data_IF_621171635098
#
_entry.id   IF_621171635098
#
_cell.length_a   1.000
_cell.length_b   1.000
_cell.length_c   1.000
_cell.angle_alpha   90.00
_cell.angle_beta   90.00
_cell.angle_gamma   90.00
#
_symmetry.space_group_name_H-M   'P 1'
#
loop_
_entity.id
_entity.type
_entity.pdbx_description
1 polymer ?
#
# COMPACT_ATOMS: atom_id res chain seq x y z
N UNK A 1 9.69 7.33 10.08
CA UNK A 1 9.28 6.79 9.55
C UNK A 1 8.42 7.68 8.24
N UNK A 2 8.00 7.30 7.47
CA UNK A 2 7.45 7.71 6.14
C UNK A 2 5.68 7.14 6.81
N UNK A 3 5.00 7.84 6.10
CA UNK A 3 3.47 7.97 5.91
C UNK A 3 3.34 8.30 4.53
N UNK A 4 2.12 7.69 4.13
CA UNK A 4 1.27 8.65 3.16
C UNK A 4 -0.16 8.62 3.39
N UNK A 5 -0.90 9.59 3.11
CA UNK A 5 -2.36 9.68 3.21
C UNK A 5 -2.79 9.29 1.61
N UNK A 6 -3.72 8.24 1.53
CA UNK A 6 -4.78 8.21 0.34
C UNK A 6 -6.17 9.08 0.55
N UNK A 7 -6.88 10.19 -0.21
CA UNK A 7 -7.81 10.59 -0.15
C UNK A 7 -8.60 10.26 -1.10
N UNK A 8 -9.84 10.29 -0.81
CA UNK A 8 -10.41 10.03 -2.27
C UNK A 8 -12.22 10.91 -1.61
N UNK A 9 -12.72 11.44 -3.25
CA UNK A 9 -14.17 11.89 -2.60
C UNK A 9 -15.36 11.73 -3.55
N UNK A 10 -15.94 10.16 -2.70
CA UNK A 10 -17.29 9.84 -3.07
C UNK A 10 -18.17 10.79 -3.76
N UNK A 11 -18.30 10.59 -5.17
CA UNK A 11 -19.18 10.81 -5.98
C UNK A 11 -20.47 10.09 -5.61
N UNK A 12 -22.02 10.26 -5.37
CA UNK A 12 -23.09 9.65 -5.39
C UNK A 12 -23.31 8.89 -4.22
N UNK A 13 -22.66 8.57 -3.29
CA UNK A 13 -22.55 8.06 -2.08
C UNK A 13 -23.81 8.37 -1.34
N UNK A 14 -24.68 7.28 -0.83
CA UNK A 14 -25.89 8.08 0.28
C UNK A 14 -25.82 8.69 1.38
N UNK A 15 -26.05 9.96 2.00
CA UNK A 15 -26.12 10.44 3.16
C UNK A 15 -26.06 9.80 4.41
N UNK A 16 -26.85 8.50 4.33
CA UNK A 16 -26.50 7.58 5.55
C UNK A 16 -25.49 6.32 5.57
N UNK A 17 -24.63 6.43 5.87
CA UNK A 17 -23.76 5.17 6.19
C UNK A 17 -24.16 4.20 7.18
N UNK A 18 -25.08 4.34 7.89
CA UNK A 18 -26.05 3.37 8.66
C UNK A 18 -25.97 1.81 8.37
N UNK A 19 -25.62 1.05 8.84
CA UNK A 19 -25.83 -0.47 8.46
C UNK A 19 -24.85 -0.47 6.85
N UNK A 20 -24.21 0.14 6.38
CA UNK A 20 -23.01 -0.08 5.14
C UNK A 20 -21.74 -1.33 5.73
N UNK A 21 -20.96 -1.61 4.93
CA UNK A 21 -19.90 -2.19 5.22
C UNK A 21 -18.46 -1.25 4.30
N UNK A 22 -17.53 -0.76 4.67
CA UNK A 22 -16.54 -0.45 3.95
C UNK A 22 -15.15 -0.78 4.26
N UNK A 23 -14.12 -1.01 2.94
CA UNK A 23 -13.46 -1.81 3.53
C UNK A 23 -11.74 -1.01 1.93
N UNK A 24 -10.45 -1.01 2.43
CA UNK A 24 -9.80 -0.84 1.81
C UNK A 24 -9.13 -1.99 1.03
N UNK A 25 -8.51 -2.18 0.05
CA UNK A 25 -7.92 -3.50 -0.74
C UNK A 25 -7.09 -2.67 -1.33
N UNK A 26 -5.54 -3.78 -1.81
CA UNK A 26 -4.66 -3.63 -2.05
C UNK A 26 -4.54 -4.96 -3.44
N UNK A 27 -4.28 -4.18 -4.43
CA UNK A 27 -4.16 -5.05 -5.55
C UNK A 27 -5.20 -6.30 -6.20
N UNK A 28 -6.62 -5.74 -5.93
CA UNK A 28 -7.66 -6.08 -5.87
C UNK A 28 -8.01 -6.31 -7.28
N UNK A 29 -8.58 -7.69 -7.43
CA UNK A 29 -9.43 -8.21 -8.80
C UNK A 29 -10.23 -8.90 -8.78
N UNK A 30 -10.67 -8.20 -10.06
CA UNK A 30 -12.92 -8.47 -10.12
C UNK A 30 -12.57 -10.02 -10.46
N UNK A 31 -13.35 -10.77 -9.79
CA UNK A 31 -13.88 -11.68 -9.53
C UNK A 31 -15.08 -12.68 -9.97
N UNK A 32 -15.72 -11.71 -10.63
CA UNK A 32 -17.22 -12.11 -11.28
C UNK A 32 -18.49 -12.18 -10.08
N UNK A 33 -19.07 -13.40 -9.44
CA UNK A 33 -19.81 -13.06 -8.95
C UNK A 33 -19.24 -13.37 -7.32
N UNK A 34 -17.96 -13.33 -6.75
CA UNK A 34 -17.73 -13.28 -5.41
C UNK A 34 -17.03 -11.64 -5.48
N UNK A 35 -17.36 -10.93 -6.46
CA UNK A 35 -16.97 -9.40 -6.21
C UNK A 35 -15.18 -9.18 -6.11
N UNK A 36 -14.43 -8.83 -5.72
CA UNK A 36 -13.61 -8.26 -5.37
C UNK A 36 -12.54 -9.23 -4.69
N UNK A 37 -11.68 -9.51 -5.26
CA UNK A 37 -10.24 -10.36 -4.39
C UNK A 37 -8.96 -9.45 -4.24
N UNK A 38 -8.36 -9.26 -2.94
CA UNK A 38 -7.13 -8.38 -2.74
C UNK A 38 -6.95 -8.53 -1.29
N UNK A 39 -6.04 -8.16 -1.14
CA UNK A 39 -5.56 -7.79 0.06
C UNK A 39 -5.90 -6.54 1.39
N UNK A 40 -7.12 -7.16 1.83
CA UNK A 40 -7.84 -5.85 2.92
C UNK A 40 -6.77 -5.22 3.65
N UNK A 41 -6.68 -3.81 3.45
CA UNK A 41 -5.78 -3.31 4.28
C UNK A 41 -6.41 -2.30 5.78
N UNK A 42 -7.85 -2.39 5.63
CA UNK A 42 -8.75 -1.68 6.21
C UNK A 42 -9.96 -2.16 6.32
N UNK A 43 -10.93 -2.68 7.03
CA UNK A 43 -11.83 -2.72 7.15
C UNK A 43 -13.15 -2.51 8.46
N UNK A 44 -14.61 -1.69 8.06
CA UNK A 44 -15.35 -1.27 8.97
C UNK A 44 -15.76 -2.55 9.89
N UNK A 45 -15.62 -3.51 9.24
CA UNK A 45 -16.02 -5.27 9.96
C UNK A 45 -15.11 -6.18 9.45
N UNK A 46 -14.05 -6.24 10.66
CA UNK A 46 -12.84 -7.33 10.69
C UNK A 46 -13.56 -8.89 10.65
N UNK A 47 -14.76 -8.97 11.21
CA UNK A 47 -15.32 -10.67 11.59
C UNK A 47 -15.75 -11.22 9.81
N UNK A 48 -16.18 -10.17 8.80
CA UNK A 48 -16.40 -10.39 7.69
C UNK A 48 -15.05 -10.18 6.48
N UNK A 49 -14.46 -9.13 6.81
CA UNK A 49 -13.31 -8.71 5.95
C UNK A 49 -12.16 -8.61 6.67
N UNK A 50 -11.43 -9.84 7.12
CA UNK A 50 -9.97 -9.50 7.95
C UNK A 50 -8.86 -8.53 7.67
N UNK A 51 -8.52 -8.09 8.17
CA UNK A 51 -7.24 -7.29 7.67
C UNK A 51 -6.04 -8.02 7.82
N UNK A 52 -5.45 -7.89 6.50
CA UNK A 52 -4.01 -8.95 6.81
C UNK A 52 -3.22 -8.08 8.13
N UNK A 53 -2.60 -9.08 8.52
CA UNK A 53 -1.68 -8.55 9.56
C UNK A 53 -0.31 -7.85 9.07
N UNK A 54 0.14 -7.86 8.06
CA UNK A 54 0.98 -6.85 6.78
C UNK A 54 0.74 -5.05 6.90
N UNK A 55 -0.64 -5.34 7.53
CA UNK A 55 -1.41 -4.05 7.41
C UNK A 55 -2.02 -3.21 8.90
N UNK A 56 -2.02 -4.62 9.93
CA UNK A 56 -2.36 -4.20 11.07
C UNK A 56 -2.13 -3.44 12.09
N UNK A 57 -2.31 -2.38 12.43
CA UNK A 57 -1.15 -0.95 13.02
C UNK A 57 -0.96 -0.26 12.53
N UNK A 58 -0.84 -0.46 10.91
CA UNK A 58 0.05 0.39 10.32
C UNK A 58 -0.86 1.68 9.37
N UNK A 59 -2.19 1.22 9.43
CA UNK A 59 -3.32 2.13 9.06
C UNK A 59 -4.26 2.44 9.85
N UNK A 60 -4.67 3.43 9.51
CA UNK A 60 -6.00 4.56 10.63
C UNK A 60 -6.43 5.34 9.15
N UNK A 61 -7.69 5.28 9.94
CA UNK A 61 -8.76 5.89 8.79
C UNK A 61 -8.81 7.29 9.30
N UNK A 62 -8.71 7.96 8.71
CA UNK A 62 -8.40 9.58 8.46
C UNK A 62 -9.73 10.43 8.05
N UNK A 63 -11.00 9.18 7.37
CA UNK A 63 -12.13 9.86 7.26
C UNK A 63 -12.99 10.62 7.64
N UNK A 64 -13.50 12.04 7.47
CA UNK A 64 -14.92 12.68 8.49
C UNK A 64 -16.17 11.63 8.11
N UNK A 65 -16.87 11.32 8.90
CA UNK A 65 -17.95 10.76 8.81
C UNK A 65 -19.28 11.71 9.39
N UNK A 66 -18.73 12.91 9.70
CA UNK A 66 -19.55 14.27 9.55
C UNK A 66 -19.35 15.38 8.76
N UNK A 67 -20.54 15.32 8.29
CA UNK A 67 -20.97 16.84 7.46
C UNK A 67 -21.40 17.56 8.43
N UNK A 68 -20.80 18.87 8.68
CA UNK A 68 -21.42 19.79 9.98
C UNK A 68 -23.21 20.14 9.15
N UNK A 69 -23.73 19.99 10.36
CA UNK A 69 -25.27 20.51 9.70
C UNK A 69 -25.43 21.60 9.08
N UNK A 70 -25.23 21.71 7.69
CA UNK A 70 -26.16 23.13 7.15
C UNK A 70 -24.93 23.37 6.22
N UNK A 71 -24.11 22.15 5.30
CA UNK A 71 -23.46 22.60 4.52
C UNK A 71 -22.78 20.97 3.77
N UNK A 72 -23.30 21.16 2.43
CA UNK A 72 -23.23 20.08 1.60
C UNK A 72 -21.62 20.10 1.52
N UNK A 73 -20.98 19.72 1.81
CA UNK A 73 -19.45 19.57 1.95
C UNK A 73 -19.02 18.54 2.00
N UNK A 74 -18.85 17.91 0.98
CA UNK A 74 -18.86 16.44 0.53
C UNK A 74 -18.05 15.71 1.54
N UNK A 75 -18.65 14.55 1.42
CA UNK A 75 -18.36 13.36 2.42
C UNK A 75 -16.74 12.75 2.41
N UNK A 76 -16.02 13.00 3.10
CA UNK A 76 -14.50 12.19 3.22
C UNK A 76 -14.87 11.21 3.66
N UNK A 77 -15.23 10.19 3.29
CA UNK A 77 -15.61 8.55 3.98
C UNK A 77 -14.77 7.50 3.91
N UNK A 78 -13.69 7.74 3.13
CA UNK A 78 -12.55 7.13 2.18
C UNK A 78 -11.58 7.31 2.77
N UNK A 79 -11.01 8.00 3.96
CA UNK A 79 -9.35 8.79 3.78
C UNK A 79 -8.84 7.85 4.52
N UNK A 80 -7.61 7.34 4.38
CA UNK A 80 -6.58 6.19 5.35
C UNK A 80 -5.39 6.71 5.19
N UNK A 81 -4.79 7.02 6.46
CA UNK A 81 -3.41 7.11 6.37
C UNK A 81 -2.50 5.70 6.75
N UNK A 82 -1.77 5.54 6.08
CA UNK A 82 -0.46 3.96 5.73
C UNK A 82 0.66 4.84 6.69
N UNK A 83 1.03 4.39 7.73
CA UNK A 83 2.65 4.40 8.02
C UNK A 83 3.76 3.69 8.13
N UNK A 84 4.63 3.73 8.26
CA UNK A 84 5.68 2.52 8.31
C UNK A 84 5.63 2.07 6.66
N UNK A 85 5.59 2.92 6.11
CA UNK A 85 6.10 2.45 4.77
C UNK A 85 7.15 1.28 4.19
N UNK A 86 6.77 0.63 3.54
CA UNK A 86 8.06 -0.45 2.93
C UNK A 86 8.19 -0.79 1.59
N UNK A 87 8.55 -1.07 0.78
CA UNK A 87 8.67 -1.30 -1.13
C UNK A 87 7.59 -2.00 -1.04
N UNK A 88 7.30 -3.12 -0.58
CA UNK A 88 5.87 -4.04 -0.50
C UNK A 88 4.54 -3.57 -0.73
N UNK A 89 4.82 -2.22 0.06
CA UNK A 89 3.59 -1.38 -0.12
C UNK A 89 3.48 -0.77 -1.46
N UNK A 90 3.78 -0.85 -2.29
CA UNK A 90 3.83 -0.30 -3.25
C UNK A 90 2.56 -1.27 -4.23
N UNK A 91 1.43 -0.04 -4.87
CA UNK A 91 0.41 -1.25 -5.90
C UNK A 91 -0.97 -0.60 -6.11
N UNK A 92 -1.57 -1.11 -6.66
CA UNK A 92 -2.95 -0.31 -6.75
C UNK A 92 -3.75 -0.72 -5.71
N UNK A 93 -4.59 0.63 -4.98
CA UNK A 93 -4.87 0.67 -3.87
C UNK A 93 -6.88 1.06 -4.67
N UNK A 94 -7.81 0.52 -3.32
CA UNK A 94 -9.38 0.86 -4.05
C UNK A 94 -9.86 0.91 -2.59
N UNK A 95 -10.99 1.62 -2.74
CA UNK A 95 -12.12 1.88 -1.49
C UNK A 95 -12.68 0.89 -2.06
N UNK A 96 -13.49 0.28 -1.14
CA UNK A 96 -14.90 -0.57 -1.52
C UNK A 96 -15.87 -0.20 -0.16
N UNK A 97 -16.99 0.25 -1.03
CA UNK A 97 -18.23 0.18 -0.36
C UNK A 97 -19.57 -1.00 -0.13
N UNK A 98 -20.22 -1.26 0.61
CA UNK A 98 -21.58 -1.88 0.20
C UNK A 98 -22.40 -1.89 1.33
N UNK A 99 -23.42 -1.70 0.51
CA UNK A 99 -24.64 -1.93 1.99
C UNK A 99 -25.65 -2.52 0.62
N UNK A 100 -26.26 -3.44 1.06
CA UNK A 100 -27.76 -4.10 0.26
C UNK A 100 -26.92 -4.47 -0.88
N UNK A 101 -27.96 -3.79 -1.87
CA UNK A 101 -27.66 -3.79 -3.53
C UNK A 101 -26.53 -2.84 -4.32
N UNK A 102 -26.29 -1.57 -3.03
CA UNK A 102 -25.69 -0.66 -3.59
C UNK A 102 -24.45 -0.78 -3.39
N UNK A 103 -23.20 -0.95 -4.49
CA UNK A 103 -21.85 -1.20 -3.91
C UNK A 103 -21.09 -0.57 -5.14
N UNK A 104 -20.24 0.33 -4.74
CA UNK A 104 -19.48 0.68 -5.00
C UNK A 104 -18.05 0.95 -5.13
N UNK A 105 -17.46 1.42 -5.62
CA UNK A 105 -15.81 1.32 -5.93
C UNK A 105 -15.06 2.49 -6.45
N UNK A 106 -13.86 3.04 -5.46
CA UNK A 106 -13.31 4.38 -6.19
C UNK A 106 -12.77 4.16 -7.96
N UNK A 107 -13.10 4.81 -8.20
CA UNK A 107 -12.39 4.87 -10.05
C UNK A 107 -12.00 6.27 -9.72
N UNK A 108 -10.73 6.35 -10.69
CA UNK A 108 -10.03 5.92 -10.67
C UNK A 108 -8.93 5.21 -8.90
N UNK A 109 -8.30 4.03 -9.51
CA UNK A 109 -7.85 3.55 -8.32
C UNK A 109 -6.96 3.99 -7.83
N UNK A 110 -6.26 4.58 -6.62
CA UNK A 110 -5.36 5.06 -6.13
C UNK A 110 -3.70 4.04 -6.75
N UNK A 111 -2.26 4.78 -6.95
CA UNK A 111 -1.59 3.73 -7.49
C UNK A 111 -0.41 4.44 -6.26
N UNK A 112 0.10 3.93 -5.39
CA UNK A 112 1.40 3.73 -4.42
C UNK A 112 2.54 3.31 -4.85
N UNK A 113 3.72 4.20 -5.51
CA UNK A 113 4.68 3.53 -5.55
C UNK A 113 6.19 4.19 -4.51
N UNK A 114 6.21 3.05 -3.45
CA UNK A 114 7.04 3.48 -2.38
C UNK A 114 8.68 3.40 -3.11
N UNK A 115 9.26 4.32 -2.73
CA UNK A 115 10.57 4.50 -3.41
C UNK A 115 11.77 4.28 -2.61
N UNK A 116 12.70 3.32 -2.71
CA UNK A 116 14.15 3.33 -1.81
C UNK A 116 14.93 4.73 -1.77
N UNK A 117 14.87 5.36 -0.84
CA UNK A 117 16.15 6.40 -1.19
C UNK A 117 17.39 5.17 -0.67
N UNK A 118 18.34 4.84 -1.39
CA UNK A 118 19.77 4.14 -1.40
C UNK A 118 20.56 5.17 -0.65
N UNK A 119 20.84 4.83 0.48
CA UNK A 119 21.59 6.03 1.49
C UNK A 119 22.88 6.35 1.29
N UNK A 120 23.36 5.02 0.65
CA UNK A 120 25.01 4.92 0.14
C UNK A 120 25.10 4.60 -0.63
N UNK A 121 25.51 4.37 -2.35
CA UNK A 121 25.84 3.34 -2.98
C UNK A 121 27.86 3.55 -3.27
N UNK A 122 28.21 2.42 -2.94
CA UNK A 122 29.08 2.13 -3.27
C UNK A 122 29.80 1.33 -3.98
N UNK A 123 30.56 1.52 -5.20
CA UNK A 123 31.17 0.81 -6.13
C UNK A 123 32.54 0.25 -5.84
N UNK A 124 32.13 -1.20 -5.44
CA UNK A 124 33.66 -1.73 -5.53
C UNK A 124 33.88 -2.77 -6.44
N UNK A 125 34.94 -2.61 -7.22
CA UNK A 125 35.63 -3.08 -8.43
C UNK A 125 36.22 -4.67 -7.87
N UNK A 126 35.36 -5.45 -8.42
CA UNK A 126 36.22 -7.15 -8.62
C UNK A 126 36.15 -7.76 -9.28
N UNK A 127 37.57 -7.56 -9.46
CA UNK A 127 38.47 -7.63 -11.07
C UNK A 127 38.14 -6.96 -12.34
N UNK A 128 37.76 -7.21 -13.16
CA UNK A 128 37.31 -6.57 -14.46
C UNK A 128 35.61 -6.15 -14.38
N UNK A 129 35.02 -6.70 -13.14
CA UNK A 129 33.62 -6.36 -13.08
C UNK A 129 33.15 -5.41 -12.06
N UNK A 130 32.46 -4.31 -12.16
CA UNK A 130 31.81 -3.49 -11.44
C UNK A 130 30.86 -3.34 -10.63
N UNK A 131 30.88 -3.63 -9.04
CA UNK A 131 29.29 -4.37 -8.23
C UNK A 131 29.39 -3.48 -8.10
N UNK A 132 27.94 -3.10 -8.09
CA UNK A 132 26.98 -1.91 -7.79
C UNK A 132 27.01 -1.99 -5.48
N UNK A 133 26.86 -1.93 -5.02
CA UNK A 133 26.19 -1.82 -3.21
C UNK A 133 25.52 -1.51 -3.00
N UNK A 134 24.41 -1.43 -3.15
CA UNK A 134 23.33 -0.82 -2.34
C UNK A 134 22.78 -1.08 -0.78
N UNK A 135 22.85 -0.26 0.23
CA UNK A 135 22.67 0.02 1.54
C UNK A 135 21.61 0.05 1.80
N UNK A 136 20.67 -0.78 2.59
CA UNK A 136 19.31 -0.84 3.31
C UNK A 136 19.38 -1.22 4.49
N UNK A 137 19.45 0.04 5.33
CA UNK A 137 19.78 0.41 6.47
C UNK A 137 20.76 -0.66 7.24
N UNK A 138 21.15 -1.85 7.59
CA UNK A 138 22.26 -2.26 8.39
C UNK A 138 22.60 -3.23 7.14
N UNK A 139 22.00 -3.82 6.05
CA UNK A 139 22.16 -4.77 5.24
C UNK A 139 22.66 -3.72 3.83
N UNK A 140 23.84 -4.51 3.60
CA UNK A 140 24.10 -4.40 2.07
C UNK A 140 23.99 -5.07 1.20
N UNK A 141 23.58 -4.57 0.20
CA UNK A 141 23.14 -5.55 -1.02
C UNK A 141 23.86 -5.56 -2.51
N UNK A 142 24.49 -6.71 -3.04
CA UNK A 142 25.48 -6.33 -4.64
C UNK A 142 24.08 -6.57 -5.22
N UNK A 143 23.70 -5.18 -6.13
CA UNK A 143 23.78 -5.19 -7.55
C UNK A 143 24.42 -6.39 -8.69
N UNK A 144 23.69 -7.81 -8.98
CA UNK A 144 24.40 -8.04 -10.59
C UNK A 144 24.07 -7.83 -11.64
N UNK A 145 24.65 -8.10 -12.78
CA UNK A 145 24.67 -7.18 -13.75
C UNK A 145 23.36 -7.91 -14.59
N UNK A 146 23.32 -8.80 -14.32
CA UNK A 146 21.27 -9.66 -14.75
C UNK A 146 20.04 -8.57 -13.81
N UNK A 147 20.74 -7.71 -12.93
CA UNK A 147 19.64 -7.09 -11.96
C UNK A 147 18.98 -7.51 -10.85
N UNK A 148 19.35 -8.61 -10.36
CA UNK A 148 19.43 -9.41 -9.25
C UNK A 148 19.91 -9.06 -8.40
N UNK A 149 19.58 -9.04 -7.00
CA UNK A 149 19.94 -8.57 -6.04
C UNK A 149 20.55 -9.83 -4.75
N UNK A 150 21.27 -9.81 -4.70
CA UNK A 150 21.96 -10.51 -3.21
C UNK A 150 22.31 -9.87 -2.38
N UNK A 151 21.98 -10.22 -0.74
CA UNK A 151 22.95 -10.12 -0.15
C UNK A 151 24.12 -10.29 0.25
N UNK A 152 25.19 -9.23 0.40
CA UNK A 152 26.56 -9.29 0.93
C UNK A 152 27.02 -9.78 2.26
N UNK A 153 27.79 -10.74 2.33
CA UNK A 153 27.98 -11.02 4.05
C UNK A 153 29.07 -11.06 3.87
N UNK A 154 30.40 -11.39 3.11
CA UNK A 154 31.35 -10.64 2.83
C UNK A 154 32.33 -10.32 1.84
N UNK A 155 33.52 -10.11 1.84
CA UNK A 155 34.55 -9.55 0.79
C UNK A 155 35.15 -10.73 -0.07
N UNK A 156 35.01 -11.97 0.43
CA UNK A 156 34.79 -13.54 -0.34
C UNK A 156 34.43 -13.56 -1.64
N UNK A 157 33.10 -13.24 -1.51
CA UNK A 157 32.30 -13.54 -2.47
C UNK A 157 32.35 -12.67 -4.16
N UNK A 158 33.30 -12.09 -3.81
CA UNK A 158 34.25 -11.75 -5.32
C UNK A 158 34.62 -12.58 -6.36
N UNK A 159 35.15 -13.66 -5.62
CA UNK A 159 35.82 -15.15 -6.26
C UNK A 159 35.04 -15.60 -6.75
N UNK A 160 33.82 -15.72 -6.61
CA UNK A 160 32.61 -16.39 -6.55
C UNK A 160 31.71 -16.22 -7.83
N UNK A 161 31.95 -14.86 -8.39
CA UNK A 161 31.74 -14.41 -9.40
C UNK A 161 32.13 -14.21 -10.63
#
# INVERSE_FOLDING_TARGET
>A
DSCVEIKCKPTGVPADTGGAEWFWMKNATWTGSKGFTGTVLYSTDESKRPVSPLFKNRVTYTGSTHGSAGTQQGHQLCQIQICSLSLSDSGIYLFRYEKGNDKWVTEPRANLTVGGKYKDQEIEQCGCEQILHQKHDNTTFMVLPNGNEKKWETPQQCSDL
#
